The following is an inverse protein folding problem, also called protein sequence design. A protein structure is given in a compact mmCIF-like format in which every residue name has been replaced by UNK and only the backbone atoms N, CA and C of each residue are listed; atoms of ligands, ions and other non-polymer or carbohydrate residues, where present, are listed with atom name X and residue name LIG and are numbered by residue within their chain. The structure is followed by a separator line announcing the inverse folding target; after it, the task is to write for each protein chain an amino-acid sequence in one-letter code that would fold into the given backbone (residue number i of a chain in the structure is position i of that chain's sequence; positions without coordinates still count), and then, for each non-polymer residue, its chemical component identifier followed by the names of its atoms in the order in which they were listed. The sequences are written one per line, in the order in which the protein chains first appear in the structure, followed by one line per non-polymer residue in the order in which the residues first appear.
data_IF_645796672170
#
_entry.id   IF_645796672170
#
_cell.length_a   1.000
_cell.length_b   1.000
_cell.length_c   1.000
_cell.angle_alpha   90.00
_cell.angle_beta   90.00
_cell.angle_gamma   90.00
#
_symmetry.space_group_name_H-M   'P 1'
#
loop_
_entity.id
_entity.type
_entity.pdbx_description
1 polymer ?
#
# COMPACT_ATOMS: atom_id res chain seq x y z
N UNK A 1 -13.40 9.99 -14.15
CA UNK A 1 -13.09 9.16 -13.19
C UNK A 1 -11.86 9.29 -13.16
N UNK A 2 -11.02 9.58 -12.12
CA UNK A 2 -9.35 9.60 -11.93
C UNK A 2 -8.76 8.47 -12.29
N UNK A 3 -7.92 8.01 -12.76
CA UNK A 3 -7.29 6.82 -12.71
C UNK A 3 -5.57 7.17 -12.53
N UNK A 4 -4.96 6.28 -11.64
CA UNK A 4 -3.68 6.57 -11.39
C UNK A 4 -3.01 5.72 -12.31
N UNK A 5 -2.09 5.48 -13.24
CA UNK A 5 -1.47 3.89 -13.41
C UNK A 5 0.08 4.46 -13.03
N UNK A 6 0.42 3.08 -12.97
CA UNK A 6 2.06 3.50 -12.49
C UNK A 6 2.71 2.15 -12.91
N UNK A 7 3.75 2.51 -13.76
CA UNK A 7 4.64 1.22 -14.83
C UNK A 7 5.84 1.30 -13.86
N UNK A 8 5.97 -0.30 -13.47
CA UNK A 8 6.90 -0.86 -12.70
C UNK A 8 7.77 -1.35 -13.02
N UNK A 9 9.06 -1.23 -13.21
CA UNK A 9 10.34 -1.59 -14.04
C UNK A 9 10.25 -3.25 -13.14
N UNK A 10 11.06 -4.13 -13.86
CA UNK A 10 10.41 -5.89 -13.10
C UNK A 10 11.58 -5.57 -12.23
N UNK A 11 12.72 -5.42 -11.92
CA UNK A 11 14.06 -5.15 -11.23
C UNK A 11 13.67 -4.79 -9.99
N UNK A 12 12.83 -3.74 -10.17
CA UNK A 12 12.11 -2.76 -8.90
C UNK A 12 13.39 -1.50 -8.58
N UNK A 13 14.76 -1.66 -9.45
CA UNK A 13 16.06 -1.09 -8.99
C UNK A 13 15.75 0.76 -9.23
N UNK A 14 14.84 0.99 -10.05
CA UNK A 14 14.64 2.06 -10.51
C UNK A 14 12.99 2.82 -10.31
N UNK A 15 13.11 4.17 -10.40
CA UNK A 15 11.95 4.97 -10.22
C UNK A 15 10.41 4.07 -11.44
N UNK A 16 9.47 4.10 -10.61
CA UNK A 16 8.29 4.09 -11.85
C UNK A 16 7.95 5.21 -12.63
N UNK A 17 7.28 5.00 -13.65
CA UNK A 17 6.42 6.02 -14.11
C UNK A 17 4.98 5.87 -13.97
N UNK A 18 4.47 7.01 -12.73
CA UNK A 18 3.04 7.47 -12.58
C UNK A 18 2.10 8.53 -13.74
N UNK A 19 1.09 8.24 -14.19
CA UNK A 19 0.65 8.97 -15.07
C UNK A 19 -0.53 9.02 -14.46
N UNK A 20 -1.19 9.95 -14.20
CA UNK A 20 -2.85 10.44 -13.79
C UNK A 20 -3.40 11.00 -14.86
N UNK A 21 -4.59 10.21 -15.31
CA UNK A 21 -5.83 10.67 -16.10
C UNK A 21 -6.85 11.25 -15.53
N UNK A 22 -7.61 11.46 -16.24
CA UNK A 22 -9.34 12.04 -15.88
C UNK A 22 -9.90 11.55 -16.84
N UNK A 23 -10.89 10.20 -17.33
CA UNK A 23 -10.89 9.38 -18.54
C UNK A 23 -9.70 9.33 -19.53
N UNK A 24 -10.07 9.78 -20.95
CA UNK A 24 -9.09 9.57 -21.56
C UNK A 24 -7.99 11.06 -21.42
N UNK A 25 -8.16 12.04 -20.71
CA UNK A 25 -7.24 13.24 -20.56
C UNK A 25 -6.09 12.86 -19.64
N UNK A 26 -4.87 12.84 -19.96
CA UNK A 26 -3.40 13.06 -19.24
C UNK A 26 -3.58 13.86 -18.52
N UNK A 27 -3.88 14.40 -16.96
CA UNK A 27 -3.34 15.54 -16.50
C UNK A 27 -1.94 15.82 -16.40
N UNK A 28 -0.91 14.44 -15.57
CA UNK A 28 0.10 14.85 -14.98
C UNK A 28 0.90 13.47 -15.29
N UNK A 29 2.17 13.03 -15.27
CA UNK A 29 2.84 12.15 -15.66
C UNK A 29 4.63 12.98 -14.41
N UNK A 30 4.81 11.77 -13.48
CA UNK A 30 5.93 11.78 -12.73
C UNK A 30 6.45 10.45 -12.27
N UNK A 31 7.51 10.81 -11.81
CA UNK A 31 8.27 9.39 -11.01
C UNK A 31 7.45 9.00 -9.62
N UNK A 32 7.40 7.91 -9.54
CA UNK A 32 7.01 7.19 -8.35
C UNK A 32 8.12 5.88 -7.90
N UNK A 33 7.91 5.52 -6.79
CA UNK A 33 8.59 4.03 -6.09
C UNK A 33 7.49 3.47 -5.72
N UNK A 34 7.27 2.02 -6.14
CA UNK A 34 6.62 0.46 -5.65
C UNK A 34 8.03 -0.20 -5.56
N UNK A 35 9.17 0.35 -4.76
CA UNK A 35 10.11 -1.01 -4.44
C UNK A 35 10.10 -0.65 -2.61
N UNK A 36 10.19 -2.08 -2.11
CA UNK A 36 10.32 -2.51 -0.46
C UNK A 36 12.08 -2.06 -0.64
N UNK A 37 12.54 -1.75 0.67
CA UNK A 37 13.48 -1.89 1.16
C UNK A 37 14.20 -3.08 1.48
N UNK A 38 15.21 -4.00 1.02
CA UNK A 38 15.17 -5.20 1.15
C UNK A 38 15.92 -5.31 2.93
N UNK A 39 16.84 -4.12 3.25
CA UNK A 39 17.33 -4.62 4.30
C UNK A 39 15.70 -4.35 5.73
N UNK A 40 14.99 -3.63 5.67
CA UNK A 40 13.79 -4.20 6.01
C UNK A 40 13.10 -5.25 6.67
N UNK A 41 12.66 -5.20 4.89
CA UNK A 41 12.49 -6.55 4.46
C UNK A 41 12.77 -7.36 5.30
N UNK A 42 14.05 -7.71 4.76
CA UNK A 42 14.60 -8.70 5.42
C UNK A 42 14.29 -9.13 7.10
N UNK A 43 14.58 -7.56 8.19
CA UNK A 43 14.58 -7.76 9.36
C UNK A 43 13.30 -8.11 9.65
N UNK A 44 12.26 -7.88 8.85
CA UNK A 44 10.96 -8.46 8.97
C UNK A 44 10.19 -10.22 8.51
N UNK A 45 11.16 -10.91 8.08
CA UNK A 45 11.34 -12.09 7.44
C UNK A 45 10.88 -12.47 6.06
N UNK A 46 11.08 -11.37 5.50
CA UNK A 46 10.59 -11.46 3.77
C UNK A 46 11.82 -10.77 3.26
N UNK A 47 12.93 -11.58 2.89
CA UNK A 47 14.57 -10.91 3.00
C UNK A 47 14.06 -10.46 1.19
N UNK A 48 13.43 -11.65 0.38
CA UNK A 48 13.08 -11.34 -0.89
C UNK A 48 12.52 -10.59 -1.70
N UNK A 49 11.77 -9.29 -0.90
CA UNK A 49 11.05 -8.40 -0.45
C UNK A 49 9.47 -9.27 -1.57
N UNK A 50 8.94 -10.62 -1.35
CA UNK A 50 8.04 -11.09 -2.03
C UNK A 50 6.89 -10.35 -2.26
N UNK A 51 6.35 -9.79 -3.13
CA UNK A 51 5.05 -8.92 -3.28
C UNK A 51 3.72 -9.35 -2.15
N UNK A 52 3.25 -10.71 -2.37
CA UNK A 52 2.43 -11.48 -1.82
C UNK A 52 2.53 -11.42 -0.01
N UNK A 53 3.65 -10.98 0.51
CA UNK A 53 3.96 -11.15 1.96
C UNK A 53 4.39 -9.43 2.14
N UNK A 54 3.64 -9.41 3.27
CA UNK A 54 4.09 -7.85 4.30
C UNK A 54 5.53 -7.51 3.88
N UNK A 55 5.58 -6.07 4.43
CA UNK A 55 7.03 -5.27 4.04
C UNK A 55 7.41 -5.89 2.58
N UNK A 56 6.73 -6.64 1.28
CA UNK A 56 7.34 -6.98 0.65
C UNK A 56 6.90 -5.80 -0.34
N UNK A 57 7.54 -5.53 -1.69
CA UNK A 57 7.00 -5.15 -3.20
C UNK A 57 5.31 -4.73 -3.09
N UNK A 58 5.16 -3.48 -3.47
CA UNK A 58 3.60 -3.76 -4.16
C UNK A 58 3.33 -4.50 -5.02
N UNK A 59 2.17 -5.49 -4.71
CA UNK A 59 2.08 -6.21 -5.52
C UNK A 59 1.12 -5.88 -7.05
N UNK A 60 1.96 -6.47 -8.15
CA UNK A 60 0.89 -5.66 -9.34
C UNK A 60 -0.66 -6.32 -9.17
N UNK A 61 -1.56 -5.15 -10.03
CA UNK A 61 -2.90 -5.23 -10.17
C UNK A 61 -3.99 -3.98 -10.09
N UNK A 62 -4.88 -4.03 -10.10
CA UNK A 62 -6.39 -3.11 -10.27
C UNK A 62 -6.41 -2.67 -8.28
N UNK A 63 -6.73 -1.50 -8.45
CA UNK A 63 -6.98 -1.37 -6.74
C UNK A 63 -8.16 -0.23 -6.62
N UNK A 64 -8.58 0.28 -5.94
CA UNK A 64 -9.66 1.16 -5.39
C UNK A 64 -9.17 1.92 -4.26
N UNK A 65 -9.06 3.36 -4.63
CA UNK A 65 -8.97 4.11 -3.55
C UNK A 65 -10.56 3.86 -2.42
N UNK A 66 -9.92 3.16 -1.14
CA UNK A 66 -10.97 3.37 -0.33
C UNK A 66 -10.88 4.55 0.93
N UNK A 67 -9.41 5.55 0.56
CA UNK A 67 -9.92 6.73 1.49
C UNK A 67 -8.61 7.94 1.33
N UNK A 68 -9.39 8.95 1.51
CA UNK A 68 -7.88 9.91 1.58
C UNK A 68 -8.08 10.70 2.71
N UNK A 69 -6.96 11.07 3.54
CA UNK A 69 -6.73 11.22 4.56
C UNK A 69 -5.54 12.94 4.66
N UNK A 70 -5.40 13.83 4.81
CA UNK A 70 -4.34 14.62 5.56
C UNK A 70 -3.78 14.06 6.86
N UNK A 71 -2.29 13.94 6.25
CA UNK A 71 -1.30 13.15 7.09
C UNK A 71 -0.98 14.18 8.68
N UNK A 72 -1.15 13.69 9.52
CA UNK A 72 -1.06 14.13 10.93
C UNK A 72 0.46 14.97 10.53
N UNK A 73 0.64 16.09 11.95
CA UNK A 73 1.71 17.07 11.56
C UNK A 73 3.01 16.21 11.74
N UNK A 74 2.97 15.24 12.47
CA UNK A 74 4.13 14.32 12.68
C UNK A 74 4.93 13.38 12.25
N UNK A 75 4.10 13.02 11.08
CA UNK A 75 4.27 11.96 10.05
C UNK A 75 4.37 13.18 8.97
N UNK A 76 3.79 14.03 8.75
CA UNK A 76 3.77 14.72 7.67
C UNK A 76 5.68 14.91 6.62
N UNK A 77 6.59 15.03 7.39
CA UNK A 77 8.18 15.09 7.10
C UNK A 77 8.15 13.70 6.23
N UNK A 78 7.71 12.80 6.69
CA UNK A 78 8.15 11.59 6.20
C UNK A 78 7.31 11.09 4.82
N UNK A 79 5.84 11.80 4.99
CA UNK A 79 5.12 10.84 4.17
C UNK A 79 4.74 11.84 3.32
N UNK A 80 4.73 13.06 3.69
CA UNK A 80 4.11 13.95 2.57
C UNK A 80 2.12 14.93 3.34
N UNK A 81 1.60 15.95 2.35
CA UNK A 81 0.69 15.97 2.98
C UNK A 81 -0.62 15.34 3.18
N UNK A 82 -0.61 14.20 2.77
CA UNK A 82 -2.01 12.96 2.38
C UNK A 82 -1.19 11.82 2.51
N UNK A 83 -2.14 10.87 2.92
CA UNK A 83 -2.37 9.13 2.49
C UNK A 83 -3.25 9.18 1.66
N UNK A 84 -3.02 8.23 1.04
CA UNK A 84 -3.95 7.57 0.18
C UNK A 84 -4.00 6.14 0.40
N UNK A 85 -5.43 5.58 0.73
CA UNK A 85 -5.69 3.96 1.18
C UNK A 85 -6.51 3.55 -0.20
N UNK A 86 -5.85 2.50 -0.57
CA UNK A 86 -6.19 1.57 -1.80
C UNK A 86 -6.62 0.12 -1.39
N UNK A 87 -7.82 0.21 -1.45
CA UNK A 87 -8.00 -1.64 -1.77
C UNK A 87 -7.62 -2.51 -3.24
N UNK A 88 -7.21 -3.64 -2.87
CA UNK A 88 -6.75 -4.44 -4.04
C UNK A 88 -8.14 -4.81 -4.59
N UNK A 89 -8.24 -4.74 -6.14
CA UNK A 89 -9.36 -5.92 -6.73
C UNK A 89 -9.46 -6.71 -8.08
N UNK A 90 -8.04 -6.73 -7.86
CA UNK A 90 -7.77 -8.24 -9.26
C UNK A 90 -5.90 -8.40 -9.16
N UNK A 91 -5.70 -9.24 -10.26
CA UNK A 91 -4.23 -9.84 -10.41
C UNK A 91 -3.97 -10.19 -8.92
N UNK A 92 -2.50 -9.97 -8.90
CA UNK A 92 -1.79 -10.52 -7.61
C UNK A 92 -1.96 -9.54 -6.50
N UNK A 93 -2.52 -8.46 -6.48
CA UNK A 93 -2.84 -7.47 -5.32
C UNK A 93 -3.54 -8.28 -4.73
N UNK A 94 -4.68 -8.94 -5.68
CA UNK A 94 -6.02 -9.61 -4.67
C UNK A 94 -5.66 -10.52 -3.80
N UNK A 95 -4.35 -11.77 -5.03
CA UNK A 95 -3.95 -12.70 -4.37
C UNK A 95 -3.26 -12.57 -2.99
N UNK A 96 -2.37 -11.51 -3.04
CA UNK A 96 -1.71 -11.20 -1.93
C UNK A 96 -2.66 -10.53 -0.30
N UNK A 97 -3.92 -10.14 -0.31
CA UNK A 97 -5.17 -10.31 0.30
C UNK A 97 -5.16 -11.72 0.98
N UNK A 98 -4.93 -12.49 0.86
CA UNK A 98 -5.10 -13.88 1.30
C UNK A 98 -3.61 -14.45 2.28
N UNK A 99 -3.24 -13.29 2.33
CA UNK A 99 -1.49 -13.07 2.51
C UNK A 99 -1.30 -12.08 3.61
N UNK A 100 -2.34 -11.76 4.14
CA UNK A 100 -2.72 -10.43 4.89
C UNK A 100 -2.64 -8.96 4.58
N UNK A 101 -2.26 -8.59 3.21
CA UNK A 101 -1.84 -7.33 2.46
C UNK A 101 -3.83 -6.76 2.36
N UNK A 102 -4.39 -6.15 3.29
CA UNK A 102 -5.44 -6.03 2.81
C UNK A 102 -5.80 -4.76 1.88
N UNK A 103 -4.64 -3.84 2.03
CA UNK A 103 -4.38 -2.85 1.17
C UNK A 103 -3.14 -2.44 0.63
N UNK A 104 -3.18 -0.74 0.36
CA UNK A 104 -2.25 -0.48 -0.46
C UNK A 104 -1.88 0.79 0.17
N UNK A 105 -0.92 1.35 0.97
CA UNK A 105 -0.64 3.13 1.71
C UNK A 105 -0.27 3.54 0.19
N UNK A 106 -0.82 4.55 -0.26
CA UNK A 106 -0.03 5.68 -1.29
C UNK A 106 -0.13 6.93 -0.68
N UNK A 107 1.22 7.35 -0.49
CA UNK A 107 1.88 8.51 0.19
C UNK A 107 3.01 9.34 -0.78
N UNK A 108 3.51 10.50 0.11
CA UNK A 108 4.38 11.40 -1.11
C UNK A 108 6.13 11.07 -0.15
N UNK A 109 6.13 13.01 0.69
CA UNK A 109 7.33 12.64 1.36
C UNK A 109 8.68 12.94 0.26
N UNK A 110 9.51 13.40 1.08
CA UNK A 110 11.17 13.46 0.88
C UNK A 110 11.97 12.90 0.00
N UNK A 111 12.91 13.00 -0.97
CA UNK A 111 13.94 12.52 -1.49
C UNK A 111 14.91 12.25 -0.66
N UNK A 112 15.78 11.00 -0.88
CA UNK A 112 17.11 10.91 -0.08
C UNK A 112 17.39 12.24 0.20
N UNK A 113 19.00 12.19 0.75
CA UNK A 113 20.30 13.06 0.37
C UNK A 113 20.44 13.13 -0.84
N UNK A 114 20.44 12.43 -1.45
CA UNK A 114 20.87 12.52 -2.49
C UNK A 114 20.33 13.08 -4.09
N UNK A 115 18.70 13.70 -3.31
CA UNK A 115 17.67 14.23 -4.56
C UNK A 115 16.83 13.09 -4.92
N UNK A 116 17.23 11.65 -4.64
CA UNK A 116 16.54 10.71 -5.38
C UNK A 116 15.47 10.49 -4.95
N UNK A 117 14.53 9.74 -5.15
CA UNK A 117 13.17 8.96 -4.18
C UNK A 117 13.99 8.07 -3.69
N UNK A 118 13.04 7.85 -2.55
CA UNK A 118 13.57 6.78 -1.42
C UNK A 118 12.51 5.57 -1.61
N UNK A 119 13.36 4.14 -1.45
CA UNK A 119 12.31 3.01 -1.31
C UNK A 119 11.25 3.05 -0.20
N UNK A 120 10.09 2.11 -0.17
CA UNK A 120 9.26 2.40 0.41
C UNK A 120 9.90 1.14 1.84
N UNK A 121 8.74 1.09 2.55
CA UNK A 121 8.66 -0.53 3.69
C UNK A 121 7.37 -1.11 3.20
N UNK A 122 7.12 -1.35 1.47
CA UNK A 122 5.88 -1.78 1.13
C UNK A 122 5.05 -1.10 0.52
N UNK A 123 4.46 0.12 0.81
CA UNK A 123 4.11 1.10 -0.01
C UNK A 123 4.21 1.59 -1.17
N UNK A 124 3.26 2.69 -1.96
CA UNK A 124 3.82 3.38 -2.89
C UNK A 124 3.73 4.68 -2.79
N UNK A 125 5.47 5.38 -2.68
CA UNK A 125 5.61 6.87 -3.11
C UNK A 125 5.37 7.64 -4.14
N UNK A 126 4.67 8.22 -4.06
CA UNK A 126 4.79 9.43 -5.18
C UNK A 126 5.73 10.40 -5.33
N UNK A 127 5.75 11.36 -6.09
CA UNK A 127 6.51 12.88 -6.07
C UNK A 127 5.30 13.58 -5.06
N UNK A 128 5.92 14.98 -4.31
CA UNK A 128 4.80 15.12 -3.71
C UNK A 128 3.58 16.50 -4.56
N UNK A 129 4.50 16.81 -5.77
CA UNK A 129 3.80 17.23 -6.74
C UNK A 129 2.91 16.51 -7.25
N UNK A 130 2.96 14.91 -7.65
CA UNK A 130 2.20 13.95 -7.98
C UNK A 130 0.70 13.66 -7.63
N UNK A 131 1.20 13.69 -5.85
CA UNK A 131 0.39 13.24 -4.70
C UNK A 131 -0.74 14.83 -4.59
N UNK A 132 0.03 15.71 -4.45
CA UNK A 132 -1.02 16.94 -4.53
C UNK A 132 -1.61 17.45 -6.01
N UNK A 133 -1.43 17.09 -6.91
CA UNK A 133 -2.08 17.67 -8.26
C UNK A 133 -2.99 16.23 -7.82
N UNK A 134 -3.16 15.32 -7.42
CA UNK A 134 -4.01 14.02 -7.08
C UNK A 134 -5.42 14.53 -6.54
N UNK A 135 -5.11 15.33 -4.97
CA UNK A 135 -5.65 15.34 -3.96
C UNK A 135 -6.53 16.67 -4.82
N UNK A 136 -5.71 17.81 -5.28
CA UNK A 136 -6.48 18.88 -6.03
C UNK A 136 -7.54 18.03 -7.31
N UNK A 137 -7.58 17.56 -7.24
CA UNK A 137 -8.38 16.88 -8.50
C UNK A 137 -9.31 16.20 -7.71
N UNK A 138 -8.85 14.92 -6.84
CA UNK A 138 -10.08 14.23 -5.61
C UNK A 138 -11.11 15.15 -5.71
N UNK A 139 -12.37 15.53 -6.26
CA UNK A 139 -13.21 15.81 -5.60
C UNK A 139 -14.16 14.68 -4.29
N UNK A 140 -14.53 15.70 -3.23
CA UNK A 140 -15.25 14.42 -1.83
C UNK A 140 -15.59 13.33 -2.17
N UNK A 141 -16.71 13.13 -3.76
CA UNK A 141 -17.97 12.45 -3.63
C UNK A 141 -17.01 11.13 -4.93
N UNK A 142 -15.49 11.67 -5.23
CA UNK A 142 -14.73 11.00 -6.89
C UNK A 142 -14.34 9.43 -6.42
N UNK A 143 -14.53 8.43 -6.77
CA UNK A 143 -13.89 7.32 -7.05
C UNK A 143 -12.32 7.44 -7.72
N UNK A 144 -11.72 6.72 -7.04
CA UNK A 144 -10.38 6.73 -8.02
C UNK A 144 -9.70 5.28 -7.92
N UNK A 145 -9.52 4.93 -9.62
CA UNK A 145 -8.45 3.97 -9.19
C UNK A 145 -7.11 3.94 -9.62
N UNK A 146 -5.86 3.07 -9.06
CA UNK A 146 -5.09 2.79 -9.31
C UNK A 146 -4.46 1.42 -10.18
N UNK A 147 -3.44 1.56 -10.90
CA UNK A 147 -3.49 0.38 -11.70
C UNK A 147 -1.91 0.23 -11.55
N UNK A 148 -1.22 -0.70 -11.31
CA UNK A 148 0.25 -1.27 -11.06
C UNK A 148 0.36 -1.95 -11.86
N UNK A 149 1.48 -1.70 -12.67
CA UNK A 149 1.29 -2.57 -13.77
C UNK A 149 3.05 -3.00 -13.88
N UNK A 150 3.44 -3.90 -14.82
CA UNK A 150 4.95 -3.80 -15.12
C UNK A 150 4.92 -3.11 -16.50
N UNK A 151 6.48 -2.19 -16.36
CA UNK A 151 6.92 -1.52 -17.01
C UNK A 151 7.31 -2.31 -18.55
N UNK A 152 6.39 -2.09 -19.52
CA UNK A 152 7.02 -3.21 -20.57
C UNK A 152 8.01 -2.12 -21.78
N UNK A 153 9.05 -3.36 -22.03
CA UNK A 153 9.49 -2.49 -22.91
C UNK A 153 8.72 -1.85 -24.31
N UNK A 154 9.45 -0.98 -24.60
CA UNK A 154 8.64 -0.37 -25.87
C UNK A 154 8.83 -1.37 -26.68
N UNK A 155 7.67 -1.15 -27.60
CA UNK A 155 8.00 -1.78 -29.53
C UNK A 155 8.60 -1.36 -30.16
N UNK A 156 8.77 -1.96 -30.67
CA UNK A 156 10.71 -1.78 -31.55
C UNK A 156 10.44 -0.53 -32.87
N UNK A 157 9.00 0.01 -32.91
CA UNK A 157 8.70 0.90 -33.46
C UNK A 157 8.80 2.26 -32.69
N UNK A 158 8.64 2.05 -31.27
CA UNK A 158 8.59 3.32 -30.35
C UNK A 158 10.02 3.77 -30.03
N UNK A 159 11.33 3.41 -30.72
CA UNK A 159 12.61 3.89 -30.38
C UNK A 159 12.31 5.32 -30.92
N UNK A 160 11.49 6.00 -31.87
CA UNK A 160 11.51 6.94 -32.07
C UNK A 160 11.14 8.14 -31.07
N UNK A 161 10.13 7.55 -30.17
CA UNK A 161 9.65 8.50 -29.59
C UNK A 161 10.49 8.51 -28.10
N UNK A 162 10.75 9.75 -27.68
CA UNK A 162 10.98 10.05 -25.76
C UNK A 162 10.78 9.42 -25.13
N UNK A 163 11.59 8.19 -24.39
CA UNK A 163 11.23 7.17 -23.49
C UNK A 163 11.13 8.44 -22.04
N UNK A 164 10.17 8.11 -21.35
CA UNK A 164 9.91 8.42 -19.88
C UNK A 164 11.30 7.36 -19.31
N UNK A 165 11.73 8.63 -18.69
CA UNK A 165 13.55 7.94 -18.26
C UNK A 165 13.31 7.54 -16.74
N UNK A 166 13.29 6.17 -16.68
CA UNK A 166 13.04 5.92 -15.14
C UNK A 166 14.71 6.74 -14.48
N UNK A 167 14.15 6.75 -13.20
CA UNK A 167 15.28 7.37 -12.34
C UNK A 167 16.25 6.42 -11.63
N UNK A 168 17.50 5.96 -11.11
CA UNK A 168 18.00 5.04 -10.25
C UNK A 168 17.36 5.61 -9.03
N UNK A 169 17.16 5.05 -7.82
CA UNK A 169 16.38 4.95 -6.65
C UNK A 169 17.63 5.67 -5.67
N UNK A 170 17.05 6.49 -4.56
CA UNK A 170 18.53 7.00 -3.66
C UNK A 170 19.26 5.23 -3.24
N UNK A 171 20.08 5.25 -2.64
CA UNK A 171 20.86 4.42 -2.57
C UNK A 171 21.12 4.80 -0.79
N UNK A 172 20.36 5.35 -0.48
CA UNK A 172 20.09 6.06 1.56
C UNK A 172 19.19 5.02 1.76
N UNK A 173 19.68 4.29 2.83
CA UNK A 173 19.11 3.43 3.59
C UNK A 173 18.35 3.97 4.35
N UNK A 174 17.04 3.95 4.16
CA UNK A 174 15.74 4.21 5.20
C UNK A 174 16.22 3.47 6.43
N UNK A 175 15.97 4.55 7.29
CA UNK A 175 16.05 4.79 8.53
C UNK A 175 14.69 3.89 8.70
N UNK A 176 14.75 2.43 9.27
CA UNK A 176 13.63 1.58 10.02
C UNK A 176 12.61 2.08 10.86
N UNK A 177 11.54 2.95 10.57
CA UNK A 177 10.94 3.45 11.14
C UNK A 177 10.08 2.89 12.64
N UNK A 178 10.29 3.11 13.73
CA UNK A 178 10.00 2.30 14.43
C UNK A 178 7.91 2.23 14.49
N UNK A 179 7.18 1.29 15.32
CA UNK A 179 5.85 1.29 15.49
C UNK A 179 5.47 2.84 16.32
N UNK A 180 4.50 3.60 16.18
CA UNK A 180 3.79 3.64 14.98
C UNK A 180 3.99 3.80 13.88
N UNK A 181 5.20 4.16 13.83
CA UNK A 181 5.09 5.50 12.60
C UNK A 181 5.84 4.92 11.49
N UNK A 182 5.84 3.45 11.47
CA UNK A 182 6.08 2.27 10.04
C UNK A 182 4.52 2.33 9.36
N UNK A 183 4.81 2.02 8.08
CA UNK A 183 3.77 2.08 6.87
C UNK A 183 2.79 1.10 7.52
N UNK A 184 3.04 0.25 7.77
CA UNK A 184 2.38 -1.04 7.87
C UNK A 184 1.49 -0.68 9.38
N UNK A 185 1.95 0.03 10.35
CA UNK A 185 1.17 0.48 11.64
C UNK A 185 0.18 1.72 10.88
N UNK A 186 0.47 2.33 9.95
CA UNK A 186 -0.39 3.02 9.31
C UNK A 186 -1.71 2.86 8.90
N UNK A 187 -0.79 1.87 8.06
CA UNK A 187 -2.20 1.22 7.23
C UNK A 187 -2.89 0.43 8.34
N UNK A 188 -3.01 -0.73 9.41
CA UNK A 188 -3.45 -1.11 10.28
C UNK A 188 -4.68 0.07 11.01
N UNK A 189 -3.82 1.36 11.61
CA UNK A 189 -4.76 2.53 11.88
C UNK A 189 -5.56 2.90 11.14
N UNK A 190 -5.41 2.81 9.61
CA UNK A 190 -6.31 3.54 8.70
C UNK A 190 -7.40 2.21 8.75
N UNK A 191 -7.60 0.77 8.59
CA UNK A 191 -8.19 0.31 8.02
C UNK A 191 -8.98 -0.19 9.28
N UNK A 192 -8.67 0.08 10.92
CA UNK A 192 -9.32 -0.03 11.83
C UNK A 192 -10.17 1.27 11.99
N UNK A 193 -9.99 2.30 11.41
CA UNK A 193 -10.94 3.24 11.42
C UNK A 193 -11.72 3.16 9.75
N UNK A 194 -11.94 2.78 8.98
CA UNK A 194 -12.65 2.27 7.28
C UNK A 194 -13.81 1.84 8.09
N UNK A 195 -13.42 0.37 8.50
CA UNK A 195 -14.85 -0.58 8.93
C UNK A 195 -16.32 -0.07 9.93
N UNK A 196 -15.67 1.15 10.13
CA UNK A 196 -16.83 2.42 10.75
C UNK A 196 -17.70 2.84 9.93
N UNK A 197 -17.41 3.17 8.53
CA UNK A 197 -18.16 3.28 7.86
C UNK A 197 -19.12 2.73 7.00
N UNK A 198 -20.31 2.32 7.83
CA UNK A 198 -20.94 1.41 7.14
C UNK A 198 -20.98 0.82 5.63
N UNK A 199 -21.34 -0.47 5.93
CA UNK A 199 -22.42 -1.35 5.08
C UNK A 199 -23.78 -0.39 5.29
N UNK A 200 -23.48 0.63 4.43
CA UNK A 200 -24.88 1.12 3.43
C UNK A 200 -25.84 -0.06 3.43
N UNK A 201 -26.59 -0.34 4.10
CA UNK A 201 -27.76 -1.65 3.65
C UNK A 201 -27.87 -1.26 2.13
N UNK A 202 -26.97 -2.42 1.60
CA UNK A 202 -27.56 -3.30 -0.13
C UNK A 202 -28.86 -3.87 0.49
N UNK A 203 -29.38 -3.86 1.93
CA UNK A 203 -30.41 -4.65 2.25
C UNK A 203 -31.92 -4.10 1.58
N UNK A 204 -31.50 -2.71 1.54
CA UNK A 204 -33.35 -1.88 1.50
C UNK A 204 -33.65 -1.98 0.08
N UNK A 205 -33.15 -2.83 -1.49
CA UNK A 205 -33.62 -2.87 -2.43
C UNK A 205 -34.23 -4.16 -2.57
N UNK A 206 -34.80 -4.91 -1.86
CA UNK A 206 -36.02 -6.06 -1.80
C UNK A 206 -37.04 -5.31 -0.94
N UNK A 207 -37.58 -4.29 -1.59
CA UNK A 207 -38.49 -3.55 -0.92
C UNK A 207 -39.48 -3.77 -2.25
N UNK A 208 -40.42 -4.94 -2.15
CA UNK A 208 -41.54 -4.64 -2.93
C UNK A 208 -41.75 -4.93 -4.31
N UNK A 209 -41.50 -5.88 -4.97
CA UNK A 209 -42.46 -6.38 -6.20
C UNK A 209 -43.32 -7.97 -5.79
N UNK A 210 -43.49 -7.56 -4.35
CA UNK A 210 -45.15 -8.56 -3.73
C UNK A 210 -45.78 -7.38 -3.24
N UNK A 211 -46.70 -7.30 -4.68
CA UNK A 211 -48.40 -7.16 -4.36
C UNK A 211 -48.76 -6.01 -5.65
N UNK A 212 -48.82 -6.36 -7.02
CA UNK A 212 -49.67 -6.26 -7.88
C UNK A 212 -49.69 -7.37 -8.71
N UNK A 213 -50.71 -8.08 -8.79
CA UNK A 213 -51.51 -8.80 -9.95
C UNK A 213 -52.23 -10.07 -9.09
N UNK A 214 -53.74 -9.89 -8.72
CA UNK A 214 -54.61 -9.81 -9.39
C UNK A 214 -54.45 -11.46 -9.98
N UNK A 215 -55.30 -11.96 -10.08
CA UNK A 215 -56.78 -12.40 -10.62
C UNK A 215 -56.89 -11.61 -11.77
N UNK A 216 -57.32 -12.75 -13.08
CA UNK A 216 -58.80 -13.66 -12.73
C UNK A 216 -58.10 -14.50 -14.02
N UNK A 217 -58.76 -16.22 -14.42
CA UNK A 217 -59.70 -16.63 -15.47
C UNK A 217 -58.65 -16.14 -16.60
N UNK A 218 -58.46 -18.13 -17.52
CA UNK A 218 -59.83 -18.77 -18.24
C UNK A 218 -58.44 -19.98 -18.79
N UNK A 219 -59.09 -20.93 -19.01
CA UNK A 219 -59.20 -21.59 -20.04
C UNK A 219 -58.56 -21.79 -21.41
N UNK A 220 -57.45 -22.72 -21.52
CA UNK A 220 -57.67 -23.77 -22.59
C UNK A 220 -56.42 -24.16 -23.30
N UNK A 221 -56.67 -25.98 -23.57
CA UNK A 221 -56.56 -26.83 -24.27
C UNK A 221 -55.64 -26.65 -25.13
N UNK A 222 -54.80 -28.10 -25.07
CA UNK A 222 -54.17 -28.31 -26.28
C UNK A 222 -52.61 -28.13 -27.20
N UNK A 223 -52.14 -29.06 -27.63
CA UNK A 223 -51.87 -30.20 -27.71
C UNK A 223 -50.53 -30.38 -29.01
N UNK A 224 -49.40 -31.10 -28.61
CA UNK A 224 -48.67 -31.77 -30.09
C UNK A 224 -47.09 -31.23 -29.36
N UNK A 225 -46.89 -32.39 -29.35
CA UNK A 225 -45.56 -33.01 -30.34
C UNK A 225 -43.79 -32.20 -30.22
N UNK A 226 -42.67 -32.72 -30.50
CA UNK A 226 -42.66 -33.83 -30.62
C UNK A 226 -40.84 -33.74 -29.68
N UNK A 227 -40.82 -34.95 -28.96
CA UNK A 227 -39.25 -35.90 -28.81
C UNK A 227 -38.41 -35.30 -29.47
N UNK A 228 -37.10 -35.13 -29.14
CA UNK A 228 -35.82 -34.89 -29.28
C UNK A 228 -34.93 -35.81 -28.27
N UNK A 229 -34.48 -36.92 -29.16
CA UNK A 229 -33.66 -37.60 -27.96
C UNK A 229 -32.27 -37.18 -27.95
N UNK A 230 -32.09 -36.70 -27.29
CA UNK A 230 -30.50 -36.25 -26.69
C UNK A 230 -29.62 -37.26 -25.83
N UNK A 231 -29.22 -38.12 -26.34
CA UNK A 231 -28.91 -40.00 -25.63
C UNK A 231 -27.34 -39.57 -25.73
N UNK A 232 -26.96 -38.66 -24.69
CA UNK A 232 -25.46 -38.69 -24.17
C UNK A 232 -24.66 -39.59 -23.42
N UNK A 233 -24.19 -39.90 -23.89
CA UNK A 233 -22.94 -41.16 -23.12
C UNK A 233 -22.17 -41.10 -22.24
N UNK A 234 -22.31 -41.71 -20.87
CA UNK A 234 -21.65 -42.00 -19.86
C UNK A 234 -20.37 -42.11 -20.15
N UNK A 235 -19.43 -41.38 -19.78
CA UNK A 235 -18.00 -41.03 -19.47
C UNK A 235 -17.86 -41.57 -18.21
N UNK A 236 -17.35 -42.87 -17.44
CA UNK A 236 -16.41 -43.55 -16.67
C UNK A 236 -15.13 -42.46 -16.77
N UNK A 237 -14.84 -42.06 -16.00
CA UNK A 237 -13.82 -41.54 -15.79
C UNK A 237 -13.29 -41.91 -14.73
N UNK A 238 -12.53 -42.36 -14.73
CA UNK A 238 -11.72 -43.50 -13.43
C UNK A 238 -11.09 -42.96 -12.83
N UNK A 239 -10.78 -43.57 -11.37
CA UNK A 239 -10.09 -42.73 -10.32
C UNK A 239 -8.66 -42.51 -10.16
N UNK A 240 -7.58 -40.92 -10.44
CA UNK A 240 -6.81 -41.31 -9.99
C UNK A 240 -6.53 -40.51 -8.24
N UNK A 241 -6.40 -41.55 -7.53
CA UNK A 241 -5.91 -41.20 -6.42
C UNK A 241 -4.59 -40.70 -6.48
N UNK A 242 -4.58 -38.93 -6.20
CA UNK A 242 -3.43 -38.34 -5.51
C UNK A 242 -2.96 -38.14 -3.95
N UNK A 243 -2.78 -39.81 -3.26
CA UNK A 243 -2.68 -39.66 -2.01
C UNK A 243 -1.04 -38.61 -2.15
N UNK A 244 -1.08 -37.71 -1.78
CA UNK A 244 0.05 -36.88 -2.11
C UNK A 244 0.47 -36.52 -0.35
N UNK A 245 1.22 -37.27 0.42
CA UNK A 245 1.58 -37.34 1.54
C UNK A 245 2.34 -36.08 1.88
N UNK A 246 1.56 -34.98 2.44
CA UNK A 246 2.18 -33.72 3.13
C UNK A 246 3.47 -34.75 4.37
N UNK A 247 4.30 -34.83 3.65
CA UNK A 247 5.66 -35.44 5.33
C UNK A 247 5.58 -33.75 5.89
N UNK A 248 5.10 -33.78 6.83
CA UNK A 248 5.05 -32.46 7.95
C UNK A 248 6.57 -32.55 8.58
N UNK A 249 7.70 -31.86 7.49
CA UNK A 249 8.75 -31.31 8.12
C UNK A 249 8.16 -30.69 9.39
N UNK A 250 8.84 -31.06 10.45
CA UNK A 250 8.90 -30.84 12.37
C UNK A 250 9.29 -29.19 12.22
N UNK A 251 8.27 -28.52 11.86
CA UNK A 251 8.27 -27.26 12.22
C UNK A 251 6.87 -26.29 12.17
N UNK A 252 6.42 -26.61 13.31
CA UNK A 252 4.98 -26.03 13.45
C UNK A 252 4.82 -25.12 13.31
N UNK A 253 3.74 -24.82 12.61
CA UNK A 253 3.00 -23.62 11.82
C UNK A 253 1.36 -23.86 12.47
N UNK A 254 1.22 -22.88 13.15
CA UNK A 254 -0.26 -21.94 13.69
C UNK A 254 -1.35 -22.42 12.13
N UNK A 255 -2.34 -23.38 12.32
CA UNK A 255 -3.36 -23.68 11.11
C UNK A 255 -4.42 -22.72 11.75
N UNK A 256 -5.34 -22.21 10.76
CA UNK A 256 -6.67 -21.63 10.83
C UNK A 256 -7.42 -23.27 10.84
N UNK A 257 -8.76 -23.72 11.20
CA UNK A 257 -9.06 -24.24 11.13
C UNK A 257 -10.43 -23.91 9.69
N UNK A 258 -11.14 -25.17 9.42
CA UNK A 258 -12.03 -25.01 8.00
C UNK A 258 -13.17 -24.00 8.68
N UNK A 259 -13.59 -23.30 9.91
CA UNK A 259 -14.20 -22.95 10.88
C UNK A 259 -14.31 -20.97 10.74
N UNK A 260 -12.61 -21.06 10.10
CA UNK A 260 -11.90 -19.26 10.40
C UNK A 260 -11.57 -19.42 11.47
N UNK A 261 -10.98 -20.18 12.77
CA UNK A 261 -10.89 -20.08 13.89
C UNK A 261 -9.36 -20.20 14.25
N UNK A 262 -8.92 -19.30 14.39
CA UNK A 262 -7.14 -19.54 14.70
C UNK A 262 -6.91 -20.28 16.15
N UNK A 263 -6.45 -21.79 15.94
CA UNK A 263 -6.19 -22.40 17.58
C UNK A 263 -5.24 -21.66 17.97
N UNK A 264 -5.23 -20.99 18.80
CA UNK A 264 -4.33 -20.43 19.84
C UNK A 264 -4.01 -21.25 21.05
N UNK A 265 -3.20 -22.25 20.89
CA UNK A 265 -2.64 -22.62 22.24
C UNK A 265 -1.98 -21.75 22.93
N UNK A 266 -2.32 -21.99 23.77
CA UNK A 266 -2.13 -21.11 25.45
C UNK A 266 -0.82 -21.77 25.85
N UNK A 267 0.63 -21.61 25.27
CA UNK A 267 2.13 -21.21 26.04
C UNK A 267 2.94 -20.58 25.36
N UNK A 268 2.89 -19.66 25.22
CA UNK A 268 4.55 -18.93 25.68
C UNK A 268 4.26 -17.42 25.82
N UNK A 269 4.19 -17.38 27.10
CA UNK A 269 4.23 -16.15 27.78
C UNK A 269 5.55 -16.03 28.51
N UNK A 270 6.21 -15.04 28.11
CA UNK A 270 8.17 -14.38 28.90
C UNK A 270 8.80 -15.16 27.47
N UNK A 271 9.03 -14.53 26.85
CA UNK A 271 10.91 -14.33 26.27
C UNK A 271 11.05 -13.06 25.03
N UNK A 272 10.31 -11.71 25.70
CA UNK A 272 10.96 -10.70 24.81
C UNK A 272 11.16 -9.02 25.85
N UNK A 273 11.47 -9.92 27.00
CA UNK A 273 11.70 -8.67 28.38
C UNK A 273 13.32 -8.55 28.90
N UNK A 274 13.96 -9.33 27.64
CA UNK A 274 15.47 -10.24 28.49
C UNK A 274 16.52 -9.35 27.68
N UNK A 275 16.52 -8.51 27.01
CA UNK A 275 17.81 -7.69 26.45
C UNK A 275 17.51 -6.15 26.77
N UNK A 276 17.34 -5.75 27.90
CA UNK A 276 17.06 -4.57 27.96
C UNK A 276 17.73 -3.84 29.66
N UNK A 277 18.63 -5.01 29.88
CA UNK A 277 19.12 -5.06 31.25
C UNK A 277 20.45 -5.81 31.65
N UNK A 278 21.15 -5.22 30.55
CA UNK A 278 22.93 -5.35 31.24
C UNK A 278 23.77 -4.44 30.46
N UNK A 279 24.10 -3.26 30.90
CA UNK A 279 25.41 -2.59 30.82
C UNK A 279 24.90 -1.37 31.87
N UNK A 280 25.03 -1.61 32.93
CA UNK A 280 25.49 -0.30 34.12
C UNK A 280 26.62 -0.89 35.01
N UNK A 281 27.54 -1.39 35.00
CA UNK A 281 28.45 -1.57 36.01
C UNK A 281 30.18 -1.23 36.03
N UNK A 282 30.44 0.13 36.10
CA UNK A 282 31.72 0.48 36.75
C UNK A 282 33.13 0.16 36.20
N UNK A 283 33.68 1.37 35.51
CA UNK A 283 34.96 1.24 36.37
C UNK A 283 35.91 2.66 35.90
N UNK A 284 35.73 3.38 36.95
CA UNK A 284 36.73 4.87 36.94
C UNK A 284 38.11 4.65 36.78
N UNK A 285 38.80 5.17 36.38
CA UNK A 285 39.94 6.20 37.31
C UNK A 285 40.15 7.89 36.78
N UNK A 286 40.50 8.39 38.34
CA UNK A 286 40.97 9.81 38.46
C UNK A 286 42.05 10.75 36.87
N UNK A 287 42.29 11.62 37.59
CA UNK A 287 43.10 12.53 36.79
C UNK A 287 43.08 13.42 35.98
N UNK A 288 43.26 14.34 36.39
CA UNK A 288 44.02 16.15 37.04
C UNK A 288 44.05 16.42 36.02
N UNK A 289 44.15 18.25 36.04
CA UNK A 289 44.23 19.33 35.99
C UNK A 289 44.58 19.99 34.28
N UNK A 290 43.83 21.70 35.03
CA UNK A 290 44.40 22.04 33.59
C UNK A 290 43.34 23.28 33.23
N UNK A 291 43.72 24.51 33.98
CA UNK A 291 43.64 26.16 33.58
C UNK A 291 42.76 26.20 31.92
N UNK A 292 42.38 26.98 31.82
CA UNK A 292 41.98 28.41 32.06
C UNK A 292 40.94 28.84 31.49
N UNK A 293 40.53 30.35 31.53
CA UNK A 293 39.62 31.87 31.29
C UNK A 293 39.82 31.80 29.64
N UNK A 294 38.25 32.04 29.15
CA UNK A 294 38.58 33.14 28.99
C UNK A 294 36.47 33.61 28.46
N UNK A 295 36.11 34.62 28.85
CA UNK A 295 34.59 35.34 28.56
C UNK A 295 35.14 35.37 26.63
N UNK A 296 33.72 35.08 26.59
CA UNK A 296 33.55 36.22 25.01
C UNK A 296 31.88 36.03 25.19
N UNK A 297 31.64 37.88 25.68
CA UNK A 297 30.35 38.02 25.38
C UNK A 297 30.19 38.28 23.66
N UNK A 298 29.76 38.14 22.80
CA UNK A 298 29.28 38.72 21.58
C UNK A 298 27.73 39.52 21.54
N UNK A 299 28.05 40.70 21.37
CA UNK A 299 26.97 41.66 20.90
C UNK A 299 25.89 41.27 19.67
N UNK A 300 24.59 41.62 20.41
CA UNK A 300 23.51 41.72 19.46
C UNK A 300 24.08 42.92 18.62
N UNK A 301 23.94 43.25 17.26
CA UNK A 301 23.34 44.35 16.72
C UNK A 301 22.34 45.07 16.55
N UNK A 302 21.69 45.56 17.39
CA UNK A 302 20.36 46.36 17.53
C UNK A 302 20.26 46.63 16.01
N UNK A 303 18.91 46.47 15.25
CA UNK A 303 18.35 47.54 14.31
C UNK A 303 17.87 48.34 14.16
N UNK A 304 18.19 49.66 14.05
CA UNK A 304 17.89 51.19 14.29
C UNK A 304 16.78 50.90 12.73
N UNK A 305 15.54 51.72 14.11
CA UNK A 305 14.24 52.53 12.43
C UNK A 305 15.35 53.59 11.96
N UNK A 306 14.59 53.75 10.82
CA UNK A 306 15.01 54.60 9.97
C UNK A 306 13.49 55.05 9.33
N UNK A 307 13.24 55.80 9.43
CA UNK A 307 11.61 56.91 8.99
C UNK A 307 12.35 58.24 8.66
N UNK A 308 11.98 58.44 7.10
CA UNK A 308 12.26 59.93 6.46
C UNK A 308 12.58 59.59 5.39
N UNK A 309 12.00 59.85 4.21
CA UNK A 309 10.70 61.08 4.15
C UNK A 309 11.20 61.53 2.64
N UNK A 310 9.99 62.52 2.06
CA UNK A 310 9.72 63.50 1.53
C UNK A 310 10.22 63.51 -0.62
N UNK A 311 9.01 64.00 -1.15
CA UNK A 311 9.13 64.21 -2.53
C UNK A 311 9.64 64.52 -3.52
N UNK A 312 9.10 64.22 -4.71
CA UNK A 312 7.99 64.64 -5.44
C UNK A 312 7.02 63.94 -6.37
#
# INVERSE_FOLDING_TARGET
MLTLRVQVAEARERTALATLRDGFKTIATDHAVASATPAIAAQRGNPGCDPLRLWGHPPLGNYRMLRRLPTAPDRAGEYGGHLLLFEPESGVALDAESFGRLALLVYGGPTGSDGRMRRTQGGLRLTNTMLDTIVERLQASEDMTLQLVSLRAPSWWQFWGKHAETQPLSGNMLKPLPPPVDEASILEELLRNVVRRGRRDLRDSREDTRDTEHRDDSRTSSAGSERDEFRGKGGESGGGGAGGGWDSAAGGARGVDQAGRIIGGAAVGATLAALASETLGASAPQGTDGSSASSNDADAPSITDTTTGTSY
#
